data_IF_715815879642
#
_entry.id   IF_715815879642
#
_cell.length_a   1.000
_cell.length_b   1.000
_cell.length_c   1.000
_cell.angle_alpha   90.00
_cell.angle_beta   90.00
_cell.angle_gamma   90.00
#
_symmetry.space_group_name_H-M   'P 1'
#
loop_
_entity.id
_entity.type
_entity.pdbx_description
1 polymer ?
#
# COMPACT_ATOMS: atom_id res chain seq x y z
N UNK A 1 18.05 24.89 -32.78
CA UNK A 1 17.88 24.23 -31.47
C UNK A 1 18.30 22.97 -31.35
N UNK A 2 19.22 22.08 -30.82
CA UNK A 2 19.90 20.97 -30.98
C UNK A 2 18.45 20.48 -30.79
N UNK A 3 18.19 18.97 -31.77
CA UNK A 3 17.11 18.43 -31.84
C UNK A 3 16.90 17.50 -30.61
N UNK A 4 15.94 17.62 -29.40
CA UNK A 4 15.92 16.53 -28.47
C UNK A 4 15.82 15.08 -29.07
N UNK A 5 16.85 14.56 -28.39
CA UNK A 5 17.07 13.31 -28.75
C UNK A 5 16.09 12.51 -27.87
N UNK A 6 15.06 11.99 -28.76
CA UNK A 6 13.29 11.31 -28.52
C UNK A 6 13.83 10.19 -27.51
N UNK A 7 14.81 9.67 -27.83
CA UNK A 7 15.07 8.60 -27.25
C UNK A 7 15.96 8.60 -25.74
N UNK A 8 15.95 9.49 -24.95
CA UNK A 8 16.61 9.80 -23.89
C UNK A 8 15.75 10.67 -22.49
N UNK A 9 14.89 9.17 -21.77
CA UNK A 9 14.63 10.00 -20.77
C UNK A 9 15.51 10.92 -19.82
N UNK A 10 14.59 12.51 -19.33
CA UNK A 10 15.40 12.95 -18.37
C UNK A 10 14.86 13.16 -16.84
N UNK A 11 15.17 12.74 -16.15
CA UNK A 11 14.62 12.59 -14.83
C UNK A 11 15.37 13.46 -13.58
N UNK A 12 15.15 13.28 -12.50
CA UNK A 12 15.89 13.95 -11.56
C UNK A 12 16.15 12.73 -10.44
N UNK A 13 17.58 12.87 -10.06
CA UNK A 13 17.72 12.05 -8.89
C UNK A 13 18.15 12.55 -7.74
N UNK A 14 17.92 11.55 -6.95
CA UNK A 14 17.82 11.78 -5.31
C UNK A 14 18.57 10.79 -4.68
N UNK A 15 19.41 10.42 -3.86
CA UNK A 15 20.43 9.93 -3.22
C UNK A 15 19.32 10.10 -1.63
N UNK A 16 19.04 8.59 -0.92
CA UNK A 16 18.56 8.62 0.47
C UNK A 16 20.32 8.89 0.81
N UNK A 17 19.68 9.55 2.41
CA UNK A 17 20.58 10.28 2.87
C UNK A 17 22.14 9.23 3.24
N UNK A 18 23.66 9.32 3.10
CA UNK A 18 24.49 8.73 3.42
C UNK A 18 25.31 7.79 2.33
N UNK A 19 24.49 7.99 0.90
CA UNK A 19 25.27 7.47 -0.05
C UNK A 19 26.33 7.90 -0.86
N UNK A 20 25.66 9.57 -0.90
CA UNK A 20 26.68 11.03 -1.76
C UNK A 20 26.57 11.87 -0.42
N UNK A 21 28.19 12.42 -0.78
CA UNK A 21 27.83 13.50 0.28
C UNK A 21 27.05 14.63 -0.35
N UNK A 22 26.23 15.48 0.43
CA UNK A 22 25.24 16.39 0.45
C UNK A 22 23.60 16.00 -0.54
N UNK A 23 22.97 16.59 -0.06
CA UNK A 23 21.03 17.13 -0.56
C UNK A 23 21.60 17.05 -2.15
N UNK A 24 22.29 16.62 -3.22
CA UNK A 24 22.10 17.12 -4.12
C UNK A 24 21.18 16.04 -5.12
N UNK A 25 20.04 17.41 -5.85
CA UNK A 25 19.34 16.84 -6.48
C UNK A 25 20.24 17.10 -8.04
N UNK A 26 20.59 15.60 -8.84
CA UNK A 26 21.09 15.25 -10.66
C UNK A 26 20.11 15.41 -11.36
N UNK A 27 19.96 15.89 -12.55
CA UNK A 27 19.17 16.04 -13.76
C UNK A 27 20.52 15.37 -14.37
N UNK A 28 19.75 14.31 -14.58
CA UNK A 28 20.19 12.90 -15.56
C UNK A 28 19.12 12.45 -17.12
N UNK A 29 20.42 12.60 -17.74
CA UNK A 29 19.55 11.71 -19.13
C UNK A 29 19.83 10.31 -19.37
N UNK A 30 19.00 9.51 -19.46
CA UNK A 30 19.53 8.57 -19.97
C UNK A 30 18.71 7.60 -21.13
N UNK A 31 19.48 6.92 -21.98
CA UNK A 31 18.64 6.11 -22.60
C UNK A 31 17.20 5.28 -22.50
N UNK A 32 16.17 5.52 -23.35
CA UNK A 32 14.96 5.17 -22.43
C UNK A 32 14.70 4.19 -22.64
N UNK A 33 14.92 2.70 -23.41
CA UNK A 33 15.28 2.15 -23.83
C UNK A 33 16.03 0.83 -22.65
N UNK A 34 17.31 1.37 -21.82
CA UNK A 34 17.63 0.68 -21.06
C UNK A 34 16.53 0.20 -19.74
N UNK A 35 17.54 -1.01 -19.15
CA UNK A 35 16.11 -1.56 -17.97
C UNK A 35 17.30 -0.73 -16.25
N UNK A 36 16.47 -0.83 -15.62
CA UNK A 36 16.62 -0.20 -14.73
C UNK A 36 18.10 -0.49 -13.74
N UNK A 37 18.57 -1.99 -14.08
CA UNK A 37 19.94 -2.74 -13.75
C UNK A 37 20.94 -1.94 -14.21
N UNK A 38 20.38 -1.81 -15.72
CA UNK A 38 21.61 -0.76 -16.30
C UNK A 38 21.55 0.51 -15.73
N UNK A 39 20.92 0.81 -15.35
CA UNK A 39 20.26 2.31 -14.92
C UNK A 39 21.50 2.78 -13.68
N UNK A 40 21.35 1.45 -12.99
CA UNK A 40 21.34 1.40 -11.22
C UNK A 40 23.21 1.16 -11.27
N UNK A 41 23.74 0.44 -12.44
CA UNK A 41 24.73 0.02 -12.38
C UNK A 41 25.66 1.23 -13.26
N UNK A 42 25.15 1.92 -14.02
CA UNK A 42 25.87 3.17 -14.38
C UNK A 42 25.66 4.40 -13.13
N UNK A 43 24.74 4.55 -12.70
CA UNK A 43 24.87 5.51 -11.55
C UNK A 43 25.71 5.14 -10.18
N UNK A 44 25.62 3.66 -9.96
CA UNK A 44 26.51 3.07 -9.16
C UNK A 44 28.20 3.62 -9.41
N UNK A 45 28.50 2.91 -10.74
CA UNK A 45 29.61 3.48 -11.28
C UNK A 45 30.16 5.37 -11.21
N UNK A 46 29.01 5.91 -11.88
CA UNK A 46 29.28 7.36 -12.28
C UNK A 46 29.45 7.93 -10.82
N UNK A 47 28.73 8.11 -9.63
CA UNK A 47 28.64 8.08 -8.63
C UNK A 47 29.99 7.64 -7.64
N UNK A 48 30.34 6.67 -7.70
CA UNK A 48 31.46 5.73 -7.27
C UNK A 48 30.69 5.37 -5.79
N UNK A 49 29.78 5.14 -5.84
CA UNK A 49 29.33 4.36 -5.11
C UNK A 49 29.90 3.13 -4.14
N UNK A 50 29.98 3.02 -2.71
CA UNK A 50 30.29 1.70 -2.06
C UNK A 50 30.12 0.55 -2.50
N UNK A 51 30.85 -0.10 -2.74
CA UNK A 51 30.99 -1.56 -3.58
C UNK A 51 31.08 -2.55 -2.77
N UNK A 52 29.86 -3.18 -3.27
CA UNK A 52 29.45 -4.04 -2.17
C UNK A 52 27.79 -3.95 -1.90
N UNK A 53 27.48 -2.71 -2.02
CA UNK A 53 26.19 -2.32 -1.77
C UNK A 53 25.41 -2.10 -3.11
N UNK A 54 24.18 -3.23 -2.35
CA UNK A 54 22.77 -3.35 -3.45
C UNK A 54 21.77 -1.86 -3.97
N UNK A 55 21.90 -1.70 -5.25
CA UNK A 55 21.09 -0.49 -5.37
C UNK A 55 19.31 -0.53 -5.33
N UNK A 56 18.74 0.32 -4.83
CA UNK A 56 17.40 0.27 -5.11
C UNK A 56 16.79 1.52 -5.63
N UNK A 57 16.28 1.92 -7.11
CA UNK A 57 15.65 2.39 -7.56
C UNK A 57 14.06 2.64 -7.32
N UNK A 58 13.60 4.18 -6.71
CA UNK A 58 12.24 4.07 -6.53
C UNK A 58 11.55 5.62 -6.96
N UNK A 59 9.99 5.27 -7.06
CA UNK A 59 9.47 6.68 -7.43
C UNK A 59 8.35 6.71 -6.44
N UNK A 60 8.25 7.44 -5.65
CA UNK A 60 7.07 8.20 -5.01
C UNK A 60 7.27 6.92 -3.62
N UNK A 61 8.19 6.12 -3.13
CA UNK A 61 8.14 5.09 -2.47
C UNK A 61 8.36 3.89 -2.63
N UNK A 62 7.82 3.76 -3.87
CA UNK A 62 7.49 2.64 -4.80
C UNK A 62 9.27 1.90 -5.29
N UNK A 63 9.55 0.89 -4.94
CA UNK A 63 10.96 -0.26 -5.96
C UNK A 63 10.28 -0.05 -7.24
N UNK A 64 11.82 0.11 -8.33
CA UNK A 64 11.13 -0.28 -9.58
C UNK A 64 12.19 -1.62 -9.43
N UNK A 65 11.40 -2.36 -10.34
CA UNK A 65 12.02 -3.79 -11.05
C UNK A 65 13.16 -3.71 -11.78
N UNK A 66 14.18 -4.29 -11.07
CA UNK A 66 15.55 -4.38 -12.07
C UNK A 66 15.41 -4.37 -13.45
N UNK A 67 14.73 -5.56 -13.99
CA UNK A 67 14.37 -6.06 -15.49
C UNK A 67 13.55 -4.71 -16.44
N UNK A 68 13.20 -3.79 -15.62
CA UNK A 68 12.15 -3.13 -16.27
C UNK A 68 12.79 -1.80 -17.20
N UNK A 69 12.39 -1.66 -18.49
CA UNK A 69 13.14 -0.57 -19.30
C UNK A 69 12.46 0.99 -18.79
N UNK A 70 13.11 1.80 -18.62
CA UNK A 70 12.91 2.81 -17.96
C UNK A 70 11.90 3.30 -18.38
N UNK A 71 11.75 3.24 -19.64
CA UNK A 71 10.40 4.06 -20.51
C UNK A 71 9.19 3.63 -19.84
N UNK A 72 9.44 2.53 -19.39
CA UNK A 72 8.09 1.83 -18.79
C UNK A 72 7.79 2.12 -17.64
N UNK A 73 8.67 2.44 -16.63
CA UNK A 73 8.61 2.66 -15.50
C UNK A 73 8.93 3.76 -15.13
N UNK A 74 9.66 4.96 -15.88
CA UNK A 74 9.96 6.49 -15.52
C UNK A 74 9.03 7.46 -16.46
N UNK A 75 8.68 8.62 -16.48
CA UNK A 75 9.00 9.54 -16.83
C UNK A 75 9.72 10.88 -17.28
N UNK A 76 9.35 11.51 -18.08
CA UNK A 76 10.03 12.70 -18.32
C UNK A 76 9.81 13.67 -16.89
N UNK A 77 10.98 14.35 -16.38
CA UNK A 77 11.22 14.77 -15.09
C UNK A 77 10.51 14.38 -13.86
N UNK A 78 10.56 12.64 -14.13
CA UNK A 78 10.27 12.26 -12.30
C UNK A 78 11.42 12.10 -11.63
N UNK A 79 11.33 12.17 -10.17
CA UNK A 79 12.02 12.08 -8.94
C UNK A 79 11.62 10.46 -8.80
N UNK A 80 13.44 10.01 -9.01
CA UNK A 80 13.99 9.21 -8.97
C UNK A 80 14.46 8.84 -7.66
N UNK A 81 14.66 8.09 -7.01
CA UNK A 81 15.33 7.94 -5.08
C UNK A 81 15.97 6.30 -5.42
N UNK A 82 17.51 6.77 -5.24
CA UNK A 82 18.14 5.74 -5.11
C UNK A 82 18.65 5.51 -3.84
N UNK A 83 18.67 4.03 -3.40
CA UNK A 83 18.88 3.86 -1.60
C UNK A 83 19.69 2.67 -1.90
N UNK A 84 20.35 2.53 -1.09
CA UNK A 84 21.63 1.33 -0.85
C UNK A 84 20.92 0.80 0.19
N UNK A 85 20.86 -0.93 -0.31
CA UNK A 85 20.39 -2.26 0.28
C UNK A 85 21.61 -3.07 1.33
N UNK A 86 21.59 -3.49 2.16
CA UNK A 86 22.60 -4.14 2.38
C UNK A 86 21.99 -5.32 2.29
N UNK A 87 22.48 -6.18 1.10
CA UNK A 87 22.18 -7.31 0.99
C UNK A 87 23.33 -8.25 0.96
N UNK A 88 23.63 -9.60 1.66
CA UNK A 88 24.16 -10.57 1.77
C UNK A 88 24.16 -11.71 0.52
N UNK A 89 25.38 -11.42 -0.49
CA UNK A 89 25.64 -12.71 -1.45
C UNK A 89 24.99 -13.73 -1.37
N UNK A 90 24.22 -14.01 -2.73
CA UNK A 90 23.29 -15.56 -3.01
C UNK A 90 24.19 -16.22 -3.87
N UNK A 91 24.22 -17.21 -3.73
CA UNK A 91 24.84 -18.89 -4.48
C UNK A 91 23.89 -18.86 -5.89
N UNK A 92 24.30 -19.36 -7.06
CA UNK A 92 23.11 -19.90 -7.95
C UNK A 92 23.26 -21.43 -8.12
N UNK A 93 21.66 -21.79 -8.24
CA UNK A 93 21.69 -22.69 -8.88
C UNK A 93 20.33 -23.59 -7.95
N UNK A 94 19.33 -24.01 -9.02
CA UNK A 94 18.04 -24.80 -8.67
C UNK A 94 17.32 -25.08 -9.31
N UNK A 95 17.04 -25.86 -10.65
CA UNK A 95 15.93 -26.13 -11.34
C UNK A 95 14.34 -26.43 -10.97
N UNK A 96 13.44 -25.83 -11.17
CA UNK A 96 12.28 -26.04 -11.31
C UNK A 96 11.45 -27.35 -12.10
N UNK A 97 10.63 -28.13 -11.08
CA UNK A 97 9.70 -29.08 -12.47
C UNK A 97 8.24 -28.38 -11.88
N UNK A 98 7.47 -28.21 -13.24
CA UNK A 98 6.30 -27.75 -13.43
C UNK A 98 5.24 -29.15 -13.06
N UNK A 99 3.82 -28.65 -12.41
CA UNK A 99 3.21 -29.13 -11.65
C UNK A 99 1.73 -28.59 -12.26
N UNK A 100 1.08 -29.02 -12.89
CA UNK A 100 0.00 -28.78 -13.12
C UNK A 100 -1.32 -29.61 -12.33
N UNK A 101 -2.19 -28.55 -11.97
CA UNK A 101 -3.14 -29.33 -11.25
C UNK A 101 -4.48 -28.63 -11.51
N UNK A 102 -5.90 -28.97 -11.94
CA UNK A 102 -6.71 -28.25 -12.21
C UNK A 102 -7.76 -29.56 -11.45
N UNK A 103 -8.33 -28.81 -10.42
CA UNK A 103 -9.55 -29.23 -9.76
C UNK A 103 -10.57 -28.37 -9.62
N UNK A 104 -11.67 -29.17 -9.60
CA UNK A 104 -13.26 -28.24 -9.72
C UNK A 104 -13.15 -27.80 -8.41
N UNK A 105 -14.37 -26.62 -8.54
CA UNK A 105 -14.83 -26.17 -6.83
C UNK A 105 -15.39 -26.80 -6.52
N UNK A 106 -15.42 -27.18 -4.66
CA UNK A 106 -15.87 -28.04 -3.59
C UNK A 106 -17.34 -27.18 -3.68
N UNK A 107 -18.45 -27.65 -3.20
CA UNK A 107 -19.48 -27.34 -2.69
C UNK A 107 -20.06 -25.90 -2.06
N UNK A 108 -20.27 -24.97 -1.22
CA UNK A 108 -20.60 -24.35 -0.66
C UNK A 108 -21.00 -24.86 1.08
N UNK A 109 -20.42 -24.51 2.24
CA UNK A 109 -20.80 -25.24 3.34
C UNK A 109 -21.57 -24.28 3.97
N UNK A 110 -22.87 -24.86 5.12
CA UNK A 110 -24.10 -24.06 5.55
C UNK A 110 -23.43 -22.89 6.93
N UNK A 111 -24.47 -21.67 6.27
CA UNK A 111 -24.18 -20.64 6.69
C UNK A 111 -23.93 -20.07 8.15
N UNK A 112 -23.03 -20.83 9.27
CA UNK A 112 -22.80 -20.53 10.57
C UNK A 112 -21.59 -19.69 10.15
N UNK A 113 -21.23 -19.35 8.97
CA UNK A 113 -19.50 -19.41 8.55
C UNK A 113 -19.02 -17.15 8.94
N UNK A 114 -18.34 -17.05 10.02
CA UNK A 114 -17.44 -16.19 9.72
C UNK A 114 -17.73 -15.19 8.97
N UNK A 115 -18.78 -14.16 9.68
CA UNK A 115 -18.47 -12.43 8.94
C UNK A 115 -17.15 -12.34 9.98
N UNK A 116 -16.95 -10.64 9.53
CA UNK A 116 -16.04 -10.63 10.52
C UNK A 116 -16.37 -9.68 11.17
N UNK A 117 -15.99 -9.96 12.79
CA UNK A 117 -16.41 -9.69 14.11
C UNK A 117 -16.29 -8.06 14.15
N UNK A 118 -17.19 -7.87 14.55
CA UNK A 118 -17.78 -6.23 15.45
C UNK A 118 -16.94 -6.02 16.54
N UNK A 119 -16.66 -4.90 16.23
CA UNK A 119 -16.08 -4.23 17.58
C UNK A 119 -16.15 -2.54 17.67
N UNK A 120 -16.20 -2.14 18.61
CA UNK A 120 -15.84 -0.88 19.26
C UNK A 120 -15.14 -0.46 20.18
N UNK A 121 -13.56 -0.30 19.45
CA UNK A 121 -12.56 -0.06 19.98
C UNK A 121 -12.19 1.10 21.20
N UNK A 122 -13.37 1.79 21.28
CA UNK A 122 -12.93 3.42 21.76
C UNK A 122 -13.58 2.90 23.24
N UNK A 123 -14.91 2.18 23.05
CA UNK A 123 -15.56 1.74 24.36
C UNK A 123 -14.98 0.36 24.94
N UNK A 124 -14.73 1.12 26.54
CA UNK A 124 -13.63 -0.01 27.47
C UNK A 124 -14.54 -1.14 27.16
N UNK A 125 -13.64 -1.89 27.09
CA UNK A 125 -14.00 -3.61 27.51
C UNK A 125 -14.37 -4.31 26.14
N UNK A 126 -14.85 -3.40 25.46
CA UNK A 126 -15.35 -3.84 23.71
C UNK A 126 -14.47 -4.96 23.11
N UNK A 127 -13.45 -5.50 23.70
CA UNK A 127 -12.47 -6.32 23.12
C UNK A 127 -11.35 -5.74 22.61
N UNK A 128 -10.73 -6.78 22.06
CA UNK A 128 -8.91 -6.12 21.40
C UNK A 128 -9.04 -6.10 20.31
N UNK A 129 -8.66 -5.05 19.50
CA UNK A 129 -8.89 -4.68 17.82
C UNK A 129 -7.63 -6.32 17.42
N UNK A 130 -6.57 -6.33 17.46
CA UNK A 130 -5.98 -7.64 17.46
C UNK A 130 -5.95 -8.79 17.29
N UNK A 131 -6.86 -8.91 18.60
CA UNK A 131 -7.94 -10.22 18.89
C UNK A 131 -9.10 -10.26 17.49
N UNK A 132 -9.31 -9.70 17.63
CA UNK A 132 -10.51 -9.21 16.47
C UNK A 132 -9.67 -9.83 14.85
N UNK A 133 -9.19 -8.80 14.32
CA UNK A 133 -8.32 -9.44 13.30
C UNK A 133 -7.52 -11.06 13.08
N UNK A 134 -7.22 -11.48 14.41
CA UNK A 134 -6.66 -12.42 14.11
C UNK A 134 -7.73 -13.71 13.74
N UNK A 135 -8.96 -13.12 13.82
CA UNK A 135 -10.16 -14.37 13.01
C UNK A 135 -9.71 -14.37 12.24
N UNK A 136 -9.81 -13.28 10.95
CA UNK A 136 -10.05 -13.68 9.53
C UNK A 136 -9.17 -12.62 8.97
N UNK A 137 -8.50 -11.85 9.44
CA UNK A 137 -7.62 -10.53 9.16
C UNK A 137 -8.36 -9.25 8.42
N UNK A 138 -10.01 -9.42 9.44
CA UNK A 138 -10.71 -8.38 8.68
C UNK A 138 -11.61 -8.03 9.86
N UNK A 139 -12.00 -6.82 10.36
CA UNK A 139 -13.01 -6.60 11.51
C UNK A 139 -13.57 -6.12 11.34
N UNK A 140 -15.02 -5.13 11.70
CA UNK A 140 -16.39 -4.22 11.54
C UNK A 140 -16.11 -3.33 12.79
N UNK A 141 -15.37 -1.75 12.72
CA UNK A 141 -14.97 -0.95 13.47
C UNK A 141 -16.06 0.00 13.55
N UNK A 142 -16.72 0.23 14.77
CA UNK A 142 -17.90 1.06 14.91
C UNK A 142 -17.33 2.86 14.81
N UNK A 143 -18.22 3.63 13.78
CA UNK A 143 -18.09 4.51 13.83
C UNK A 143 -18.74 5.45 14.53
N UNK A 144 -17.99 5.68 15.34
CA UNK A 144 -18.42 6.52 16.59
C UNK A 144 -18.49 8.37 16.52
N UNK A 145 -19.47 9.08 16.05
CA UNK A 145 -19.55 10.67 16.18
C UNK A 145 -18.62 11.38 16.86
N UNK A 146 -18.24 10.97 17.58
CA UNK A 146 -17.39 11.74 18.52
C UNK A 146 -15.85 11.13 18.82
N UNK A 147 -15.62 10.50 17.50
CA UNK A 147 -14.46 9.82 17.25
C UNK A 147 -13.66 10.32 15.66
N UNK A 148 -15.05 9.97 14.91
CA UNK A 148 -15.00 10.61 13.58
C UNK A 148 -16.00 11.33 13.42
N UNK A 149 -15.61 12.94 14.11
CA UNK A 149 -16.54 14.13 13.34
C UNK A 149 -17.34 14.43 12.12
N UNK A 150 -16.54 13.92 11.38
CA UNK A 150 -17.23 14.30 10.52
C UNK A 150 -17.93 12.62 9.80
N UNK A 151 -17.92 11.28 10.45
CA UNK A 151 -18.29 10.47 9.96
C UNK A 151 -18.16 10.00 9.10
N UNK A 152 -19.07 9.70 8.16
CA UNK A 152 -19.22 8.95 6.82
C UNK A 152 -18.56 10.19 5.77
N UNK A 153 -17.76 9.70 4.80
CA UNK A 153 -16.85 10.72 3.85
C UNK A 153 -18.18 10.88 2.77
N UNK A 154 -17.99 12.56 2.75
CA UNK A 154 -18.72 13.00 1.56
C UNK A 154 -18.62 12.52 0.28
N UNK A 155 -19.50 11.47 0.20
CA UNK A 155 -19.42 10.65 -1.34
C UNK A 155 -19.96 11.63 -2.41
N UNK A 156 -21.12 12.72 -1.84
CA UNK A 156 -22.00 13.20 -2.98
C UNK A 156 -20.46 14.04 -3.17
N UNK A 157 -19.66 14.99 -2.14
CA UNK A 157 -18.46 15.94 -2.99
C UNK A 157 -17.32 14.62 -3.87
N UNK A 158 -17.13 13.62 -3.25
CA UNK A 158 -16.26 13.22 -4.06
C UNK A 158 -16.88 12.20 -5.50
N UNK A 159 -18.19 12.11 -5.52
CA UNK A 159 -18.83 12.06 -7.21
C UNK A 159 -18.89 13.23 -7.84
N UNK A 160 -19.03 14.47 -7.00
CA UNK A 160 -19.09 15.51 -7.78
C UNK A 160 -17.58 16.16 -8.43
N UNK A 161 -16.75 15.28 -8.03
CA UNK A 161 -14.97 15.74 -8.29
C UNK A 161 -14.75 14.69 -9.37
N UNK A 162 -15.21 13.87 -9.50
CA UNK A 162 -15.11 12.17 -10.30
C UNK A 162 -16.15 13.04 -11.61
N UNK A 163 -17.70 13.78 -11.67
CA UNK A 163 -17.56 14.16 -12.69
C UNK A 163 -17.10 15.28 -13.18
N UNK A 164 -16.27 15.75 -12.49
CA UNK A 164 -15.79 17.16 -12.94
C UNK A 164 -14.53 16.31 -13.79
N UNK A 165 -13.52 15.31 -13.21
CA UNK A 165 -12.65 15.02 -13.57
C UNK A 165 -13.02 14.21 -15.16
N UNK A 166 -13.95 13.73 -15.23
CA UNK A 166 -14.53 12.63 -16.51
C UNK A 166 -14.38 13.86 -17.53
N UNK A 167 -15.96 15.08 -17.45
CA UNK A 167 -16.78 15.70 -17.94
C UNK A 167 -16.18 16.98 -18.16
N UNK A 168 -15.43 17.35 -17.52
CA UNK A 168 -14.69 18.66 -16.94
C UNK A 168 -13.05 18.64 -17.00
N UNK A 169 -12.61 17.71 -18.03
CA UNK A 169 -11.07 17.53 -17.46
C UNK A 169 -10.04 18.67 -17.73
N UNK A 170 -10.42 20.04 -18.49
CA UNK A 170 -9.94 21.10 -18.66
C UNK A 170 -9.83 22.10 -17.18
N UNK A 171 -10.85 21.85 -16.33
CA UNK A 171 -11.38 22.66 -15.22
C UNK A 171 -10.25 21.88 -14.50
N UNK A 172 -11.19 20.32 -14.29
CA UNK A 172 -9.97 19.88 -13.40
C UNK A 172 -8.48 19.61 -13.34
N UNK A 173 -7.94 19.55 -14.44
CA UNK A 173 -6.25 19.48 -14.66
C UNK A 173 -6.12 21.26 -14.32
N UNK A 174 -6.68 22.25 -14.05
CA UNK A 174 -5.85 23.25 -14.05
C UNK A 174 -6.19 23.71 -12.20
N UNK A 175 -6.62 22.62 -11.76
CA UNK A 175 -6.60 22.95 -10.21
C UNK A 175 -5.27 22.97 -9.89
N UNK A 176 -4.73 23.83 -8.67
CA UNK A 176 -3.33 23.86 -8.19
C UNK A 176 -2.66 22.38 -7.60
N UNK A 177 -3.39 21.90 -6.95
CA UNK A 177 -3.50 20.64 -6.13
C UNK A 177 -2.77 19.37 -7.35
N UNK A 178 -3.62 19.40 -8.09
CA UNK A 178 -3.64 18.14 -9.51
C UNK A 178 -2.79 18.73 -9.90
N UNK A 179 -2.30 20.01 -10.41
CA UNK A 179 -0.97 20.32 -11.10
C UNK A 179 0.10 19.99 -10.51
N UNK A 180 0.42 20.09 -9.11
CA UNK A 180 1.26 19.94 -8.23
C UNK A 180 1.25 18.44 -7.87
N UNK A 181 0.35 17.27 -8.28
CA UNK A 181 0.31 15.92 -8.82
C UNK A 181 0.26 15.27 -7.23
N UNK A 182 0.05 16.21 -5.97
CA UNK A 182 -1.09 15.92 -4.78
C UNK A 182 -2.01 15.33 -4.44
N UNK A 183 -2.75 15.65 -5.21
CA UNK A 183 -4.42 14.69 -5.67
C UNK A 183 -3.77 14.29 -7.19
N UNK A 184 -3.53 12.62 -7.27
CA UNK A 184 -3.73 12.15 -8.52
C UNK A 184 -5.11 11.38 -8.90
N UNK A 185 -5.15 11.59 -9.92
CA UNK A 185 -6.76 10.62 -10.82
C UNK A 185 -6.17 10.10 -12.04
N UNK A 186 -6.52 8.55 -11.53
CA UNK A 186 -6.31 7.64 -12.51
C UNK A 186 -7.72 6.96 -12.55
N UNK A 187 -7.60 6.79 -14.27
CA UNK A 187 -9.19 5.24 -14.67
C UNK A 187 -8.17 4.34 -14.94
N UNK A 188 -8.89 3.40 -14.64
CA UNK A 188 -8.54 1.66 -14.79
C UNK A 188 -7.47 1.42 -13.73
N UNK A 189 -6.95 0.06 -13.67
CA UNK A 189 -5.62 -0.30 -13.97
C UNK A 189 -4.55 0.24 -14.36
N UNK A 190 -3.27 0.61 -14.34
CA UNK A 190 -2.09 1.25 -14.63
C UNK A 190 -1.36 0.22 -15.26
N UNK A 191 -1.81 -0.09 -16.86
CA UNK A 191 -2.11 -1.60 -17.24
C UNK A 191 -0.06 -0.95 -18.03
N UNK A 192 0.24 -0.50 -17.91
CA UNK A 192 1.85 -0.02 -17.99
C UNK A 192 2.64 -0.45 -17.04
N UNK A 193 2.40 -1.09 -15.54
CA UNK A 193 2.94 -0.92 -14.93
C UNK A 193 2.65 -2.56 -14.54
N UNK A 194 2.23 -3.27 -14.95
CA UNK A 194 1.74 -4.72 -14.63
C UNK A 194 2.05 -5.52 -16.37
N UNK A 195 3.24 -5.36 -17.42
CA UNK A 195 3.17 -5.48 -18.74
C UNK A 195 4.72 -6.25 -18.46
N UNK A 196 4.65 -7.66 -17.75
CA UNK A 196 5.87 -8.57 -18.40
C UNK A 196 5.33 -10.13 -18.07
N UNK A 197 5.98 -10.70 -19.15
CA UNK A 197 5.49 -12.42 -19.35
C UNK A 197 4.23 -13.00 -20.07
N UNK A 198 4.15 -14.07 -19.97
CA UNK A 198 3.24 -15.01 -20.63
C UNK A 198 1.96 -13.73 -20.01
N UNK A 199 1.00 -12.91 -20.87
CA UNK A 199 0.55 -11.92 -20.38
C UNK A 199 -0.68 -12.57 -19.12
N UNK A 200 -0.82 -11.49 -18.44
CA UNK A 200 -2.13 -11.84 -17.30
C UNK A 200 -2.92 -12.14 -18.11
N UNK A 201 -3.50 -12.99 -17.99
CA UNK A 201 -4.81 -13.51 -18.59
C UNK A 201 -6.06 -12.77 -17.63
N UNK A 202 -6.00 -11.69 -17.37
CA UNK A 202 -7.19 -11.01 -16.41
C UNK A 202 -7.31 -9.68 -16.61
N UNK A 203 -9.07 -9.36 -16.10
CA UNK A 203 -9.49 -8.56 -16.59
C UNK A 203 -9.20 -7.21 -15.78
N UNK A 204 -8.68 -6.24 -16.44
CA UNK A 204 -8.26 -4.83 -15.79
C UNK A 204 -9.16 -4.45 -14.59
N UNK A 205 -8.43 -4.21 -14.17
CA UNK A 205 -9.57 -3.08 -12.81
C UNK A 205 -10.21 -2.16 -13.76
N UNK A 206 -11.76 -2.37 -13.43
CA UNK A 206 -12.67 -1.00 -14.05
C UNK A 206 -12.89 -0.42 -12.93
N UNK A 207 -11.85 0.90 -12.96
CA UNK A 207 -12.60 1.76 -11.32
C UNK A 207 -11.94 3.32 -11.76
N UNK A 208 -12.19 4.19 -11.07
CA UNK A 208 -11.56 5.60 -11.38
C UNK A 208 -10.98 5.77 -9.86
N UNK A 209 -9.99 6.15 -9.71
CA UNK A 209 -9.06 6.99 -8.28
C UNK A 209 -8.79 7.78 -8.45
N UNK A 210 -8.68 8.65 -7.03
CA UNK A 210 -8.58 9.71 -6.49
C UNK A 210 -7.74 9.31 -5.66
N UNK A 211 -6.16 9.84 -5.52
CA UNK A 211 -5.06 9.23 -4.51
C UNK A 211 -4.29 10.42 -4.26
N UNK A 212 -3.65 10.30 -2.79
CA UNK A 212 -2.98 11.37 -2.26
C UNK A 212 -2.07 11.05 -0.88
N UNK A 213 -0.92 11.60 -1.03
CA UNK A 213 -0.22 11.07 0.34
C UNK A 213 -0.16 12.06 1.34
N UNK A 214 0.88 11.39 2.31
CA UNK A 214 0.73 12.37 3.45
C UNK A 214 0.96 13.41 3.21
N UNK A 215 2.11 13.32 2.80
CA UNK A 215 2.59 14.67 2.11
C UNK A 215 1.71 16.04 1.49
N UNK A 216 0.70 15.65 1.00
CA UNK A 216 0.01 16.35 0.37
C UNK A 216 -0.82 17.30 1.54
N UNK A 217 -1.25 17.15 2.82
CA UNK A 217 -1.65 17.56 3.78
C UNK A 217 -0.63 19.02 4.18
N UNK A 218 0.37 19.30 3.82
CA UNK A 218 0.94 20.28 3.84
C UNK A 218 0.68 21.24 2.41
N UNK A 219 -0.34 20.61 1.74
CA UNK A 219 -0.61 21.50 0.37
C UNK A 219 -1.52 23.07 0.78
N UNK A 220 -0.85 24.10 0.50
CA UNK A 220 -1.79 25.29 0.61
C UNK A 220 -2.52 25.31 -0.88
N UNK A 221 -2.48 24.49 -1.65
CA UNK A 221 -3.50 24.66 -3.42
C UNK A 221 -4.23 23.78 -3.27
N UNK A 222 -4.90 23.44 -2.09
CA UNK A 222 -6.46 22.22 -2.32
C UNK A 222 -7.70 23.33 -2.70
N UNK A 223 -7.76 24.85 -2.46
CA UNK A 223 -8.83 25.55 -2.55
C UNK A 223 -9.95 25.04 -2.43
N UNK A 224 -10.80 24.77 -3.01
CA UNK A 224 -12.29 24.52 -2.66
C UNK A 224 -12.13 23.01 -2.33
N UNK A 225 -11.33 22.16 -2.53
CA UNK A 225 -10.86 21.25 -2.18
C UNK A 225 -10.21 20.56 -0.55
N UNK A 226 -10.54 21.90 0.09
CA UNK A 226 -9.97 21.83 1.31
C UNK A 226 -10.49 20.64 2.61
N UNK A 227 -11.33 20.22 2.44
CA UNK A 227 -12.14 18.96 2.83
C UNK A 227 -11.61 17.77 2.83
N UNK A 228 -10.87 17.50 1.41
CA UNK A 228 -10.26 16.38 1.63
C UNK A 228 -9.06 15.85 2.61
N UNK A 229 -7.83 16.67 2.20
CA UNK A 229 -7.03 16.67 3.27
C UNK A 229 -7.40 16.76 4.84
N UNK A 230 -8.41 17.36 5.41
CA UNK A 230 -8.61 17.62 6.27
C UNK A 230 -9.30 16.36 6.85
N UNK A 231 -9.98 15.52 6.50
CA UNK A 231 -10.97 14.40 6.11
C UNK A 231 -9.63 12.98 6.50
N UNK A 232 -8.83 13.38 5.56
CA UNK A 232 -7.20 11.82 5.55
C UNK A 232 -6.52 12.58 6.71
N UNK A 233 -6.71 13.32 7.05
CA UNK A 233 -5.62 14.10 8.40
C UNK A 233 -6.08 13.20 9.71
N UNK A 234 -7.40 13.97 10.07
CA UNK A 234 -8.50 13.80 10.79
C UNK A 234 -8.69 11.68 11.00
N UNK A 235 -8.72 10.97 10.03
CA UNK A 235 -8.83 9.48 9.79
C UNK A 235 -7.23 8.92 10.20
N UNK A 236 -6.46 9.45 9.44
CA UNK A 236 -5.00 8.99 9.70
C UNK A 236 -4.65 9.21 11.15
N UNK A 237 -5.26 9.95 11.71
CA UNK A 237 -4.89 10.75 13.19
C UNK A 237 -4.87 9.19 14.10
N UNK A 238 -6.34 9.40 13.85
CA UNK A 238 -7.51 8.45 14.57
C UNK A 238 -7.00 6.88 14.38
N UNK A 239 -6.46 6.63 13.36
CA UNK A 239 -5.82 5.22 12.99
C UNK A 239 -4.88 4.92 13.67
N UNK A 240 -3.53 5.98 13.68
CA UNK A 240 -2.47 6.04 14.09
C UNK A 240 -2.44 5.65 15.63
N UNK A 241 -3.07 6.84 16.12
CA UNK A 241 -3.47 6.12 17.92
C UNK A 241 -4.06 4.94 17.97
N UNK A 242 -5.31 4.31 17.49
CA UNK A 242 -5.51 2.81 17.28
C UNK A 242 -4.19 2.20 17.30
N UNK A 243 -4.03 1.84 16.88
CA UNK A 243 -2.82 1.58 16.31
C UNK A 243 -1.70 1.50 17.60
N UNK A 244 -1.46 2.57 17.99
CA UNK A 244 -0.21 2.99 18.89
C UNK A 244 -1.07 2.20 20.29
N UNK A 245 -2.06 2.09 20.81
CA UNK A 245 -2.49 1.76 21.99
C UNK A 245 -3.04 0.70 22.18
N UNK A 246 -3.39 -0.11 20.62
CA UNK A 246 -3.07 -1.71 20.40
C UNK A 246 -2.02 -2.22 20.65
N UNK A 247 -0.40 -1.93 19.98
CA UNK A 247 0.76 -1.92 20.17
C UNK A 247 1.53 -2.18 21.89
N UNK A 248 0.94 -0.79 22.43
CA UNK A 248 1.21 -0.88 24.01
C UNK A 248 0.90 -1.41 24.70
N UNK A 249 -0.47 -1.97 24.63
CA UNK A 249 -1.15 -2.73 25.29
C UNK A 249 -0.19 -4.57 24.56
N UNK A 250 0.03 -4.94 23.79
CA UNK A 250 0.55 -5.55 23.24
C UNK A 250 2.46 -6.01 23.88
N UNK A 251 2.51 -4.87 23.55
CA UNK A 251 4.20 -4.68 23.63
C UNK A 251 4.65 -4.40 25.49
N UNK A 252 3.39 -4.35 26.60
CA UNK A 252 3.46 -4.06 27.57
C UNK A 252 4.46 -5.08 28.24
N UNK A 253 4.66 -6.28 28.25
CA UNK A 253 5.37 -7.20 28.92
C UNK A 253 6.50 -7.33 28.33
N UNK A 254 6.94 -6.58 27.16
CA UNK A 254 8.52 -6.77 26.44
C UNK A 254 9.32 -5.01 25.96
N UNK A 255 10.54 -5.46 26.25
CA UNK A 255 11.49 -3.82 26.00
C UNK A 255 12.02 -3.90 24.44
N UNK A 256 10.77 -3.29 23.53
CA UNK A 256 11.00 -3.29 22.24
C UNK A 256 12.47 -2.95 21.41
N UNK A 257 12.96 -3.51 20.81
CA UNK A 257 14.30 -3.02 20.30
C UNK A 257 14.21 -2.06 19.26
N UNK A 258 15.02 -1.22 20.03
CA UNK A 258 15.20 0.00 19.60
C UNK A 258 15.55 0.55 17.89
N UNK A 259 14.55 0.91 17.06
CA UNK A 259 14.74 1.31 15.48
C UNK A 259 13.88 -0.15 14.85
N UNK A 260 13.19 -0.61 15.51
CA UNK A 260 11.56 -1.66 15.39
C UNK A 260 10.47 -0.55 14.95
N UNK A 261 9.55 -1.21 14.25
CA UNK A 261 8.70 -0.23 13.85
C UNK A 261 7.52 -0.01 15.50
N UNK A 262 7.37 -0.77 16.13
CA UNK A 262 6.87 -0.96 16.84
C UNK A 262 7.64 0.36 17.88
N UNK A 263 8.61 -0.57 18.28
CA UNK A 263 9.38 0.77 19.31
C UNK A 263 9.51 2.16 18.70
N UNK A 264 9.40 2.55 17.38
CA UNK A 264 9.10 3.84 16.74
C UNK A 264 7.88 4.25 16.98
N UNK A 265 6.74 3.38 17.21
CA UNK A 265 5.23 3.78 17.39
C UNK A 265 5.40 4.27 18.74
N UNK A 266 5.37 3.71 19.24
CA UNK A 266 5.60 3.18 20.72
C UNK A 266 5.91 4.67 21.50
N UNK A 267 7.44 5.51 20.91
CA UNK A 267 8.11 6.32 21.29
C UNK A 267 8.02 7.76 20.05
N UNK A 268 7.03 7.46 19.76
CA UNK A 268 6.54 8.64 18.72
C UNK A 268 7.02 9.53 17.49
N UNK A 269 8.50 8.22 17.28
CA UNK A 269 9.14 8.54 16.32
C UNK A 269 8.63 8.00 14.78
N UNK A 270 7.53 7.44 14.99
CA UNK A 270 6.71 6.72 13.24
C UNK A 270 5.94 7.97 13.30
N UNK A 271 6.15 8.25 11.80
CA UNK A 271 5.85 9.67 11.17
C UNK A 271 4.67 9.12 10.57
N UNK A 272 4.56 7.72 10.18
CA UNK A 272 3.60 7.48 8.90
C UNK A 272 3.01 7.88 7.70
N UNK A 273 4.37 8.90 7.33
CA UNK A 273 4.66 9.24 5.76
C UNK A 273 4.07 8.78 4.45
N UNK A 274 4.81 7.11 4.84
CA UNK A 274 3.85 6.25 3.60
C UNK A 274 2.38 5.93 3.53
N UNK A 275 1.61 6.86 4.89
CA UNK A 275 0.20 6.61 4.52
C UNK A 275 -0.56 7.16 3.30
N UNK A 276 -1.47 6.63 3.04
CA UNK A 276 -2.70 7.12 1.82
C UNK A 276 -3.90 7.29 1.80
N UNK A 277 -4.10 7.66 1.31
CA UNK A 277 -5.79 7.74 0.94
C UNK A 277 -5.82 7.78 -0.43
N UNK A 278 -7.17 6.61 -0.70
CA UNK A 278 -7.76 6.41 -2.11
C UNK A 278 -9.26 6.73 -2.25
N UNK A 279 -9.78 7.31 -2.73
CA UNK A 279 -11.10 7.46 -3.55
C UNK A 279 -11.22 6.83 -4.50
N UNK A 280 -11.95 5.57 -4.24
CA UNK A 280 -12.22 4.94 -5.40
C UNK A 280 -14.32 4.54 -6.05
N UNK A 281 -14.09 5.36 -7.41
CA UNK A 281 -15.27 4.94 -8.00
C UNK A 281 -15.24 3.96 -8.90
N UNK A 282 -16.44 3.00 -8.88
CA UNK A 282 -16.44 1.88 -9.21
C UNK A 282 -17.73 2.69 -10.33
N UNK A 283 -17.87 2.26 -11.31
CA UNK A 283 -18.95 2.53 -12.56
C UNK A 283 -19.84 0.77 -12.51
N UNK A 284 -20.88 0.73 -12.86
CA UNK A 284 -21.59 -0.79 -13.10
C UNK A 284 -20.67 -1.52 -13.66
N UNK A 285 -20.41 -2.66 -13.29
CA UNK A 285 -20.05 -4.09 -13.70
C UNK A 285 -18.27 -3.62 -13.32
N UNK A 286 -17.99 -2.41 -12.65
CA UNK A 286 -16.46 -1.90 -11.80
C UNK A 286 -15.97 -2.91 -10.60
N UNK A 287 -14.55 -3.27 -10.82
CA UNK A 287 -14.18 -4.17 -9.92
C UNK A 287 -12.43 -3.85 -9.95
N UNK A 288 -11.99 -4.88 -8.78
CA UNK A 288 -10.77 -4.86 -8.02
C UNK A 288 -10.32 -6.19 -8.21
N UNK A 289 -9.35 -6.42 -8.99
CA UNK A 289 -8.60 -8.18 -8.94
C UNK A 289 -8.50 -7.90 -7.40
N UNK A 290 -7.82 -9.57 -6.92
CA UNK A 290 -7.76 -10.01 -5.70
C UNK A 290 -6.33 -9.20 -5.66
N UNK A 291 -6.48 -9.05 -4.14
CA UNK A 291 -4.85 -9.00 -3.51
C UNK A 291 -4.74 -8.86 -2.19
N UNK A 292 -3.76 -8.79 -1.72
CA UNK A 292 -3.26 -8.17 -0.06
C UNK A 292 -2.89 -6.57 -0.27
N UNK A 293 -3.28 -6.29 0.80
CA UNK A 293 -2.62 -4.37 0.94
C UNK A 293 -1.20 -4.11 2.15
N UNK A 294 -0.01 -3.70 1.51
CA UNK A 294 1.16 -4.00 1.94
C UNK A 294 1.11 -3.19 3.04
N UNK A 295 0.21 -2.20 3.84
CA UNK A 295 -0.15 -1.69 4.73
C UNK A 295 0.17 -2.41 5.78
N UNK A 296 0.14 -1.40 7.80
CA UNK A 296 -0.30 -2.22 8.72
C UNK A 296 -1.82 -2.62 8.95
N UNK A 297 -2.66 -1.59 8.56
CA UNK A 297 -4.28 -1.60 8.52
C UNK A 297 -4.68 -0.70 7.59
N UNK A 298 -5.61 -1.08 6.83
CA UNK A 298 -6.57 -0.31 5.67
C UNK A 298 -7.81 -0.14 6.47
N UNK A 299 -8.32 1.12 6.67
CA UNK A 299 -9.83 1.56 7.17
C UNK A 299 -10.49 2.07 5.59
N UNK A 300 -11.67 0.95 5.61
CA UNK A 300 -12.48 1.34 4.36
C UNK A 300 -13.65 1.64 5.00
N UNK A 301 -14.72 2.45 4.07
CA UNK A 301 -16.05 2.99 4.34
C UNK A 301 -16.63 2.98 2.58
N UNK A 302 -17.59 2.30 2.30
CA UNK A 302 -17.87 2.47 0.79
C UNK A 302 -19.05 2.47 1.03
N UNK A 303 -20.31 3.08 -0.13
CA UNK A 303 -21.26 3.26 -0.19
C UNK A 303 -22.73 2.32 -1.00
N UNK A 304 -21.78 0.95 -1.38
CA UNK A 304 -22.48 -0.37 -1.72
C UNK A 304 -21.96 -1.56 -1.86
N UNK A 305 -22.71 -2.19 -1.75
CA UNK A 305 -21.70 -4.05 -1.70
C UNK A 305 -20.90 -3.68 -2.98
N UNK A 306 -20.18 -5.00 -3.04
CA UNK A 306 -19.07 -5.73 -3.96
C UNK A 306 -17.51 -5.90 -3.07
N UNK A 307 -17.33 -5.68 -1.84
CA UNK A 307 -15.84 -5.96 -1.52
C UNK A 307 -16.40 -7.72 -0.64
N UNK A 308 -15.37 -8.29 -0.86
CA UNK A 308 -15.27 -9.79 -1.00
C UNK A 308 -14.27 -10.19 -0.16
N UNK A 309 -13.88 -10.74 0.52
CA UNK A 309 -12.39 -11.63 1.27
C UNK A 309 -12.28 -13.20 0.75
N UNK A 310 -11.27 -13.69 1.08
CA UNK A 310 -11.22 -14.97 0.56
C UNK A 310 -10.94 -15.54 1.97
N UNK A 311 -11.27 -16.71 2.26
CA UNK A 311 -11.78 -17.45 3.88
C UNK A 311 -12.57 -18.98 3.24
N UNK A 312 -11.39 -20.18 3.73
CA UNK A 312 -11.82 -21.43 3.50
C UNK A 312 -12.08 -21.46 2.25
N UNK A 313 -11.45 -21.40 1.43
CA UNK A 313 -11.68 -21.82 -0.16
C UNK A 313 -12.59 -20.96 -0.76
N UNK A 314 -13.30 -20.19 -0.55
CA UNK A 314 -14.76 -19.38 -1.24
C UNK A 314 -14.45 -17.91 -1.06
N UNK A 315 -14.90 -17.35 -1.96
CA UNK A 315 -15.41 -15.54 -1.51
C UNK A 315 -16.54 -15.61 -0.77
N UNK A 316 -15.94 -14.27 0.14
CA UNK A 316 -17.17 -14.15 0.79
C UNK A 316 -17.30 -12.43 0.90
N UNK A 317 -18.86 -11.94 1.04
CA UNK A 317 -18.89 -10.46 1.11
C UNK A 317 -18.43 -10.26 2.54
N UNK A 318 -17.85 -8.87 2.44
CA UNK A 318 -17.43 -7.94 3.73
C UNK A 318 -17.88 -7.10 3.61
N UNK A 319 -19.04 -7.06 3.76
CA UNK A 319 -19.85 -5.89 4.04
C UNK A 319 -20.39 -5.48 6.09
N UNK A 320 -20.13 -4.63 6.54
CA UNK A 320 -20.27 -3.57 7.27
C UNK A 320 -21.70 -3.52 7.76
N UNK A 321 -22.20 -3.76 8.64
CA UNK A 321 -23.16 -3.04 9.20
C UNK A 321 -23.10 -1.61 8.85
N UNK A 322 -24.66 -0.97 9.35
CA UNK A 322 -25.03 0.65 9.24
C UNK A 322 -24.57 0.74 10.58
N UNK A 323 -23.03 2.18 10.19
CA UNK A 323 -22.64 2.42 11.29
C UNK A 323 -21.14 1.75 11.51
N UNK A 324 -21.17 1.08 10.87
CA UNK A 324 -19.38 0.64 11.12
C UNK A 324 -18.78 0.98 9.45
N UNK A 325 -17.32 0.77 9.82
CA UNK A 325 -16.46 0.52 8.89
C UNK A 325 -15.61 -0.90 8.85
N UNK A 326 -15.32 -0.99 7.97
CA UNK A 326 -14.18 -2.59 7.61
C UNK A 326 -12.87 -2.37 8.07
N UNK A 327 -12.17 -2.73 8.76
CA UNK A 327 -10.48 -2.39 8.74
C UNK A 327 -10.13 -3.75 8.75
N UNK A 328 -9.12 -3.82 8.13
CA UNK A 328 -8.39 -5.60 8.04
C UNK A 328 -6.67 -4.97 7.85
N UNK A 329 -6.23 -5.81 8.01
CA UNK A 329 -4.61 -6.45 8.37
C UNK A 329 -4.41 -6.56 6.64
N UNK A 330 -2.96 -5.61 6.60
CA UNK A 330 -2.16 -5.67 5.18
C UNK A 330 -0.98 -6.31 5.55
N UNK A 331 0.08 -6.39 4.80
CA UNK A 331 1.64 -7.45 5.05
C UNK A 331 2.29 -6.89 5.87
N UNK A 332 2.20 -5.16 6.43
CA UNK A 332 3.50 -5.51 7.94
C UNK A 332 2.50 -5.51 9.09
N UNK A 333 1.39 -5.77 9.14
CA UNK A 333 0.92 -6.58 10.24
C UNK A 333 1.40 -7.89 10.58
N UNK A 334 0.99 -8.57 9.41
CA UNK A 334 1.38 -10.13 9.61
C UNK A 334 2.58 -10.13 9.75
N UNK A 335 3.72 -9.38 9.21
CA UNK A 335 5.14 -9.81 9.76
C UNK A 335 5.06 -9.32 11.04
N UNK A 336 4.59 -8.09 11.43
CA UNK A 336 4.52 -7.71 12.92
C UNK A 336 4.01 -8.33 14.28
N UNK A 337 3.03 -9.46 13.49
CA UNK A 337 2.74 -10.38 14.41
C UNK A 337 3.16 -11.37 14.21
N UNK A 338 3.89 -11.86 13.46
CA UNK A 338 4.67 -13.02 12.82
C UNK A 338 3.52 -14.09 12.67
N UNK A 339 3.01 -13.63 11.35
CA UNK A 339 1.09 -14.36 11.16
C UNK A 339 0.28 -14.78 11.82
N UNK A 340 0.57 -13.90 13.55
CA UNK A 340 -0.99 -14.60 13.98
C UNK A 340 -2.26 -13.12 13.54
N UNK A 341 -1.77 -12.30 12.89
CA UNK A 341 -3.09 -11.82 12.16
C UNK A 341 -2.50 -12.03 10.84
N UNK A 342 -3.61 -12.32 9.70
CA UNK A 342 -3.19 -12.61 8.68
C UNK A 342 -3.61 -11.69 7.64
N UNK A 343 -2.83 -10.95 6.97
CA UNK A 343 -3.08 -10.15 5.93
C UNK A 343 -4.08 -10.64 4.85
N UNK A 344 -5.58 -9.38 4.87
CA UNK A 344 -6.48 -9.68 4.07
C UNK A 344 -6.57 -10.08 2.81
N UNK A 345 -6.62 -11.21 2.28
CA UNK A 345 -6.91 -11.48 0.70
C UNK A 345 -8.60 -11.02 0.17
N UNK A 346 -8.40 -10.08 -0.36
CA UNK A 346 -9.33 -9.45 -0.28
C UNK A 346 -9.63 -8.47 -2.16
N UNK A 347 -11.00 -8.72 -2.79
CA UNK A 347 -11.06 -7.75 -4.20
C UNK A 347 -12.41 -7.09 -3.99
N UNK A 348 -13.30 -6.69 -5.36
CA UNK A 348 -14.18 -5.91 -5.42
C UNK A 348 -14.52 -6.98 -6.36
N UNK A 349 -15.81 -7.73 -6.24
CA UNK A 349 -16.30 -7.81 -7.60
C UNK A 349 -17.09 -7.17 -8.06
N UNK A 350 -17.36 -7.45 -9.25
CA UNK A 350 -18.72 -6.67 -10.49
C UNK A 350 -20.33 -6.49 -9.76
N UNK A 351 -20.47 -5.21 -9.98
CA UNK A 351 -21.61 -5.10 -9.40
C UNK A 351 -22.52 -3.67 -9.75
N UNK A 352 -23.44 -3.39 -8.91
CA UNK A 352 -23.73 -1.83 -9.15
C UNK A 352 -22.69 -0.60 -8.73
N UNK A 353 -22.87 0.52 -8.99
CA UNK A 353 -22.29 2.03 -9.22
C UNK A 353 -21.81 1.90 -7.65
N UNK A 354 -20.69 1.82 -7.26
CA UNK A 354 -20.30 1.93 -5.45
C UNK A 354 -18.89 2.87 -5.59
N UNK A 355 -18.58 3.77 -4.52
CA UNK A 355 -17.68 4.10 -4.37
C UNK A 355 -17.00 3.32 -2.85
N UNK A 356 -15.99 3.65 -2.79
CA UNK A 356 -14.96 3.28 -1.50
C UNK A 356 -14.03 4.60 -1.27
N UNK A 357 -13.89 4.95 0.02
CA UNK A 357 -13.14 5.87 0.69
C UNK A 357 -11.91 5.14 1.68
N UNK A 358 -10.97 5.07 1.39
CA UNK A 358 -9.71 3.76 1.82
C UNK A 358 -8.74 4.87 2.28
N UNK A 359 -8.75 4.55 3.34
CA UNK A 359 -7.07 4.92 4.20
C UNK A 359 -6.25 4.00 4.59
N UNK A 360 -5.13 4.04 4.07
CA UNK A 360 -3.88 2.76 4.06
C UNK A 360 -2.95 3.21 5.03
N UNK A 361 -2.58 2.87 5.95
CA UNK A 361 -1.66 3.29 7.12
C UNK A 361 -0.66 2.50 6.70
N UNK A 362 0.21 2.98 6.71
CA UNK A 362 1.61 2.65 6.49
C UNK A 362 2.96 3.18 7.10
N UNK A 363 3.98 2.31 7.21
CA UNK A 363 5.17 3.02 7.58
C UNK A 363 5.67 4.27 7.04
N UNK A 364 6.70 4.91 7.88
CA UNK A 364 7.60 5.37 6.93
C UNK A 364 8.48 5.25 6.12
N UNK A 365 9.17 4.04 6.56
CA UNK A 365 10.06 2.98 5.88
C UNK A 365 9.81 1.53 5.46
N UNK A 366 9.73 0.88 4.29
CA UNK A 366 9.19 -0.30 3.78
C UNK A 366 10.47 -1.45 4.48
N UNK A 367 11.47 -1.16 5.05
CA UNK A 367 12.42 -1.85 6.39
C UNK A 367 12.17 -1.66 6.79
N UNK A 368 10.63 -3.11 7.94
CA UNK A 368 10.46 -3.43 9.70
C UNK A 368 11.84 -4.08 9.91
N UNK A 369 12.21 -3.40 11.03
CA UNK A 369 13.40 -4.21 11.84
C UNK A 369 12.46 -4.96 13.11
N UNK A 370 12.86 -6.26 12.63
CA UNK A 370 11.48 -7.50 13.71
C UNK A 370 11.16 -6.56 15.08
N UNK A 371 10.25 -7.04 15.71
CA UNK A 371 9.72 -6.71 16.89
C UNK A 371 10.00 -7.82 17.63
N UNK A 372 10.03 -7.26 18.98
CA UNK A 372 10.38 -8.63 19.96
C UNK A 372 8.67 -9.43 20.16
N UNK A 373 7.05 -8.84 20.05
CA UNK A 373 6.20 -9.26 20.24
C UNK A 373 6.33 -10.62 18.77
N UNK A 374 7.15 -10.28 18.27
CA UNK A 374 7.45 -10.84 16.74
C UNK A 374 7.72 -12.76 17.63
N UNK A 375 8.64 -12.96 19.26
CA UNK A 375 10.01 -13.64 19.27
C UNK A 375 8.84 -14.97 19.98
N UNK A 376 7.45 -14.41 20.85
CA UNK A 376 6.67 -15.46 21.84
C UNK A 376 5.88 -16.26 20.93
N UNK A 377 5.38 -15.48 19.99
CA UNK A 377 3.88 -16.50 19.03
C UNK A 377 4.63 -17.67 18.68
N UNK A 378 6.09 -17.70 19.04
CA UNK A 378 7.45 -19.17 18.80
C UNK A 378 7.52 -19.37 20.11
N UNK A 379 6.29 -19.97 20.82
CA UNK A 379 6.80 -20.87 22.16
C UNK A 379 7.13 -22.37 21.83
N UNK A 380 9.05 -21.97 21.39
CA UNK A 380 9.98 -23.04 21.48
C UNK A 380 10.39 -24.01 20.26
N UNK A 381 10.16 -23.43 19.34
CA UNK A 381 11.26 -24.36 18.02
C UNK A 381 11.95 -23.37 17.47
N UNK A 382 13.19 -23.60 16.90
CA UNK A 382 14.07 -22.95 16.00
C UNK A 382 13.53 -22.41 14.75
N UNK A 383 14.32 -21.36 14.46
CA UNK A 383 13.77 -20.56 13.22
C UNK A 383 13.33 -21.55 12.33
N UNK A 384 12.08 -21.45 11.93
CA UNK A 384 11.63 -21.83 10.79
C UNK A 384 11.85 -20.69 9.68
N UNK A 385 12.88 -21.17 8.78
CA UNK A 385 12.23 -20.05 7.39
C UNK A 385 10.89 -20.64 6.95
N UNK A 386 9.99 -20.01 7.34
CA UNK A 386 8.33 -20.40 6.71
C UNK A 386 8.51 -19.57 5.43
N UNK A 387 7.80 -20.72 4.87
CA UNK A 387 7.38 -20.71 3.12
C UNK A 387 6.67 -19.38 2.94
N UNK A 388 6.55 -18.21 3.50
CA UNK A 388 6.37 -16.75 3.83
C UNK A 388 7.25 -15.76 3.53
N UNK A 389 8.46 -16.42 3.65
CA UNK A 389 10.11 -15.71 3.22
C UNK A 389 9.92 -16.34 1.90
N UNK A 390 10.33 -17.43 1.45
CA UNK A 390 9.90 -17.52 0.37
C UNK A 390 9.41 -16.80 -0.46
N UNK A 391 7.85 -16.77 -0.34
CA UNK A 391 7.17 -15.80 -1.20
C UNK A 391 7.36 -14.23 -1.44
N UNK A 392 7.93 -13.78 -0.45
CA UNK A 392 8.47 -12.64 -0.21
C UNK A 392 9.45 -12.11 -0.99
N UNK A 393 10.79 -13.31 -0.69
CA UNK A 393 12.05 -13.20 -1.86
C UNK A 393 11.74 -13.98 -3.22
N UNK A 394 10.94 -14.20 -3.47
CA UNK A 394 10.66 -14.69 -4.78
C UNK A 394 10.36 -13.34 -5.57
N UNK A 395 9.43 -12.24 -4.71
CA UNK A 395 9.01 -11.18 -5.56
C UNK A 395 10.32 -10.21 -5.84
N UNK A 396 11.34 -10.48 -4.99
CA UNK A 396 12.52 -9.68 -5.05
C UNK A 396 14.42 -10.43 -5.48
N UNK A 397 13.49 -11.04 -6.42
CA UNK A 397 14.60 -12.26 -7.01
C UNK A 397 14.50 -12.38 -8.88
#
# INVERSE_FOLDING_TARGET
MPALDEDKLRFRLRFSSGIVAGTSQYLLRYPANSTVDSFLEEVGSRFALIRDVELVCSIGGFALPPCEPLRQVLRDDEIVTVTACRGKAVAHGGRKRKRTSQHPAPPAPPLSHLLAPCVDPWQAGSGNLLAALRVCGAVFVRIREDVFPDGVPDFPAWHRLWRQATEEPTVFYKRGIVRSRQLRFSKGEDLLRTRVGEGKTHTPDVRYNFGLGKDALRSKAWGDLGWIPEDFGNRLSILAKLIKEELSTASSAHKEPSGTLVAKVLSDCESWAGSRLRHSVYPAEGSCAEHTDYGVVTLQQSTGLGLEFYSRGFWQPLEPPSGFAVLFAGDMLEILTNGEVPALVHRVSPGDVRQSHIIFLQPDSLLIKFSLICRKALSGEEWIESEFWKRYTAWSS
#
